data_IF_818914252714
#
_entry.id   IF_818914252714
#
_cell.length_a   1.000
_cell.length_b   1.000
_cell.length_c   1.000
_cell.angle_alpha   90.00
_cell.angle_beta   90.00
_cell.angle_gamma   90.00
#
_symmetry.space_group_name_H-M   'P 1'
#
loop_
_entity.id
_entity.type
_entity.pdbx_description
1 polymer ?
#
# COMPACT_ATOMS: atom_id res chain seq x y z
N UNK A 1 -8.44 13.62 -5.80
CA UNK A 1 -9.08 14.08 -4.52
C UNK A 1 -9.62 12.98 -4.02
N UNK A 2 -10.88 12.52 -4.98
CA UNK A 2 -11.78 11.33 -4.41
C UNK A 2 -11.23 10.34 -3.87
N UNK A 3 -10.06 9.83 -3.84
CA UNK A 3 -9.13 8.66 -3.11
C UNK A 3 -9.18 9.28 -1.45
N UNK A 4 -9.18 10.20 -1.35
CA UNK A 4 -9.20 10.56 -0.17
C UNK A 4 -10.42 10.81 0.55
N UNK A 5 -11.50 11.24 0.14
CA UNK A 5 -13.11 11.49 0.77
C UNK A 5 -13.56 9.65 0.58
N UNK A 6 -12.95 9.06 -0.27
CA UNK A 6 -13.37 7.36 -0.18
C UNK A 6 -12.75 6.64 0.75
N UNK A 7 -10.92 6.87 1.33
CA UNK A 7 -10.55 6.67 2.30
C UNK A 7 -11.24 6.99 3.88
N UNK A 8 -11.99 8.46 3.65
CA UNK A 8 -12.24 8.54 4.48
C UNK A 8 -13.79 8.48 5.44
N UNK A 9 -14.51 7.75 4.37
CA UNK A 9 -15.64 6.91 4.10
C UNK A 9 -15.33 5.39 4.88
N UNK A 10 -14.64 4.81 4.78
CA UNK A 10 -13.57 3.30 4.75
C UNK A 10 -13.41 3.53 5.88
N UNK A 11 -13.16 3.88 6.32
CA UNK A 11 -11.93 4.75 7.83
C UNK A 11 -12.85 5.04 8.69
N UNK A 12 -13.84 5.47 8.51
CA UNK A 12 -15.11 6.14 9.42
C UNK A 12 -15.83 5.46 9.56
N UNK A 13 -16.21 4.01 8.34
CA UNK A 13 -17.65 3.81 8.65
C UNK A 13 -17.66 2.16 8.98
N UNK A 14 -15.93 1.66 8.34
CA UNK A 14 -15.71 -0.43 8.40
C UNK A 14 -14.43 0.18 9.53
N UNK A 15 -13.14 0.67 9.58
CA UNK A 15 -12.26 0.32 9.99
C UNK A 15 -12.38 1.02 11.38
N UNK A 16 -12.45 1.73 11.65
CA UNK A 16 -12.49 2.27 13.29
C UNK A 16 -13.71 0.88 13.90
N UNK A 17 -14.77 1.07 13.32
CA UNK A 17 -15.71 0.37 14.44
C UNK A 17 -15.48 -1.23 14.24
N UNK A 18 -14.58 -1.97 13.26
CA UNK A 18 -14.20 -3.02 13.64
C UNK A 18 -12.89 -2.79 14.44
N UNK A 19 -11.84 -2.33 14.47
CA UNK A 19 -10.99 -2.01 15.26
C UNK A 19 -11.26 -2.43 16.53
N UNK A 20 -12.68 -1.48 17.08
CA UNK A 20 -13.15 -1.43 18.19
C UNK A 20 -13.87 -2.37 19.12
N UNK A 21 -14.03 -3.38 17.68
CA UNK A 21 -14.70 -4.72 18.35
C UNK A 21 -14.02 -5.97 18.07
N UNK A 22 -12.60 -5.62 18.75
CA UNK A 22 -11.16 -6.53 18.37
C UNK A 22 -11.01 -7.18 17.11
N UNK A 23 -11.48 -6.77 15.75
CA UNK A 23 -11.05 -7.64 15.00
C UNK A 23 -9.52 -6.73 14.37
N UNK A 24 -8.72 -7.80 13.56
CA UNK A 24 -7.81 -7.48 12.66
C UNK A 24 -8.62 -7.06 11.48
N UNK A 25 -8.26 -5.84 10.68
CA UNK A 25 -8.63 -5.35 9.81
C UNK A 25 -7.62 -5.38 8.52
N UNK A 26 -7.69 -6.54 7.31
CA UNK A 26 -7.06 -6.17 6.31
C UNK A 26 -7.14 -5.18 5.24
N UNK A 27 -6.29 -4.47 4.52
CA UNK A 27 -6.48 -3.76 4.24
C UNK A 27 -6.04 -3.62 2.69
N UNK A 28 -6.44 -4.08 1.07
CA UNK A 28 -5.65 -3.87 0.05
C UNK A 28 -5.52 -2.33 -0.01
N UNK A 29 -3.97 -1.94 0.14
CA UNK A 29 -3.86 -0.67 -0.30
C UNK A 29 -4.44 0.35 1.04
N UNK A 30 -3.82 1.83 1.47
CA UNK A 30 -3.96 3.09 2.27
C UNK A 30 -2.97 3.90 1.66
N UNK A 31 -2.70 4.88 3.06
CA UNK A 31 -2.24 5.96 2.69
C UNK A 31 -1.02 6.14 1.46
N UNK A 32 -0.07 5.06 2.01
CA UNK A 32 1.02 4.62 1.71
C UNK A 32 0.83 4.52 0.18
N UNK A 33 0.26 4.16 -0.63
CA UNK A 33 -0.45 4.22 -1.46
C UNK A 33 -0.80 5.13 -2.80
N UNK A 34 -1.36 6.08 -1.75
CA UNK A 34 -1.41 7.43 -1.89
C UNK A 34 0.08 8.35 -2.13
N UNK A 35 0.92 7.98 -1.18
CA UNK A 35 1.84 8.86 -1.02
C UNK A 35 2.68 8.51 -2.56
N UNK A 36 2.89 7.02 -2.65
CA UNK A 36 3.56 6.62 -4.10
C UNK A 36 3.11 6.84 -5.27
N UNK A 37 1.67 7.22 -5.29
CA UNK A 37 1.22 7.38 -6.67
C UNK A 37 1.13 8.61 -6.77
N UNK A 38 0.43 9.49 -5.74
CA UNK A 38 0.40 10.82 -6.31
C UNK A 38 1.50 11.97 -6.11
N UNK A 39 2.75 11.84 -4.85
CA UNK A 39 3.79 12.79 -4.46
C UNK A 39 5.08 11.87 -5.66
N UNK A 40 5.14 10.86 -5.53
CA UNK A 40 5.95 9.93 -6.48
C UNK A 40 5.68 10.12 -7.84
N UNK A 41 4.50 9.22 -8.71
CA UNK A 41 4.04 8.66 -9.57
C UNK A 41 3.61 10.46 -10.36
N UNK A 42 3.10 11.71 -9.63
CA UNK A 42 2.46 12.05 -10.28
C UNK A 42 2.76 13.93 -9.97
N UNK A 43 3.80 13.89 -9.32
CA UNK A 43 4.91 15.15 -8.74
C UNK A 43 3.70 15.91 -8.19
N UNK A 44 2.88 15.37 -7.27
CA UNK A 44 1.71 16.33 -6.27
C UNK A 44 2.86 16.69 -5.21
N UNK A 45 2.77 18.05 -4.56
CA UNK A 45 3.94 18.71 -3.80
C UNK A 45 3.55 18.18 -2.48
N UNK A 46 4.61 17.05 -2.13
CA UNK A 46 4.04 16.22 -0.49
C UNK A 46 3.57 17.34 0.62
N UNK A 47 4.02 18.34 0.66
CA UNK A 47 3.31 19.23 1.41
C UNK A 47 1.99 19.78 1.24
N UNK A 48 1.29 19.56 0.15
CA UNK A 48 -0.11 19.00 -0.61
C UNK A 48 -1.13 18.58 0.24
N UNK A 49 -0.34 17.34 -0.25
CA UNK A 49 -0.46 15.72 0.83
C UNK A 49 -0.88 16.05 2.10
N UNK A 50 0.59 16.31 2.56
CA UNK A 50 0.26 16.49 4.06
C UNK A 50 -0.94 17.59 4.79
N UNK A 51 -1.08 18.48 4.15
CA UNK A 51 -2.41 19.43 4.17
C UNK A 51 -3.61 18.61 4.41
N UNK A 52 -3.78 17.91 3.10
CA UNK A 52 -4.94 17.07 3.20
C UNK A 52 -5.39 16.52 4.08
N UNK A 53 -4.16 15.53 4.11
CA UNK A 53 -4.15 14.54 5.74
C UNK A 53 -4.55 15.22 6.94
N UNK A 54 -4.56 16.66 7.56
CA UNK A 54 -5.17 17.29 8.22
C UNK A 54 -6.62 17.50 8.60
N UNK A 55 -7.03 17.31 7.52
CA UNK A 55 -8.60 17.38 7.57
C UNK A 55 -9.28 15.70 7.51
N UNK A 56 -8.31 14.89 7.42
CA UNK A 56 -8.89 13.68 7.71
C UNK A 56 -8.88 13.23 9.10
N UNK A 57 -9.57 12.48 9.86
CA UNK A 57 -10.29 12.36 10.96
C UNK A 57 -8.38 11.06 11.37
N UNK A 58 -7.70 11.35 12.57
CA UNK A 58 -6.93 10.80 13.10
C UNK A 58 -6.09 9.59 11.63
N UNK A 59 -5.72 9.68 11.12
CA UNK A 59 -5.08 8.89 10.13
C UNK A 59 -4.80 7.66 11.10
N UNK A 60 -5.19 6.44 10.87
CA UNK A 60 -5.16 5.07 11.34
C UNK A 60 -3.86 4.86 11.04
N UNK A 61 -2.57 4.79 11.31
CA UNK A 61 -1.63 4.24 11.33
C UNK A 61 -1.67 2.59 10.76
N UNK A 62 -1.61 1.97 9.98
CA UNK A 62 -1.55 0.96 9.94
C UNK A 62 -0.50 -0.17 10.71
N UNK A 63 -0.74 -1.07 11.59
CA UNK A 63 0.50 -1.90 12.36
C UNK A 63 1.29 -2.33 11.99
N UNK A 64 0.96 -2.98 10.53
CA UNK A 64 1.84 -3.52 9.73
C UNK A 64 0.84 -2.91 7.92
N UNK A 65 2.67 -2.87 7.57
CA UNK A 65 2.05 -2.87 5.77
C UNK A 65 2.93 -3.74 5.22
N UNK A 66 2.53 -4.47 4.60
CA UNK A 66 3.51 -5.74 3.68
C UNK A 66 3.15 -5.16 2.24
N UNK A 67 4.70 -4.91 1.80
CA UNK A 67 4.45 -4.43 0.35
C UNK A 67 5.47 -5.51 -0.63
N UNK A 68 4.46 -5.96 -1.70
CA UNK A 68 5.19 -7.13 -2.60
C UNK A 68 5.52 -6.03 -3.41
N UNK A 69 7.08 -6.44 -3.67
CA UNK A 69 8.01 -5.80 -4.50
C UNK A 69 8.25 -5.80 -5.95
N UNK A 70 7.25 -5.62 -7.01
CA UNK A 70 7.70 -6.27 -8.35
C UNK A 70 8.34 -5.87 -9.53
N UNK A 71 9.18 -6.10 -10.25
CA UNK A 71 9.64 -5.34 -11.10
C UNK A 71 8.73 -4.63 -12.40
N UNK A 72 8.51 -3.79 -12.41
CA UNK A 72 7.26 -3.12 -13.37
C UNK A 72 6.84 -3.65 -15.10
N UNK A 73 8.16 -4.46 -15.38
CA UNK A 73 7.74 -4.78 -16.71
C UNK A 73 6.95 -6.14 -16.58
N UNK A 74 6.83 -6.99 -15.22
CA UNK A 74 6.88 -8.35 -14.75
C UNK A 74 5.08 -7.71 -13.55
N UNK A 75 5.15 -6.67 -13.72
CA UNK A 75 3.52 -6.42 -12.83
C UNK A 75 2.73 -6.22 -14.37
N UNK A 76 3.54 -5.66 -15.39
CA UNK A 76 2.69 -5.43 -16.14
C UNK A 76 2.60 -6.80 -17.19
N UNK A 77 3.29 -7.91 -17.19
CA UNK A 77 3.14 -8.96 -17.80
C UNK A 77 2.00 -9.97 -16.94
N UNK A 78 1.81 -9.78 -15.87
CA UNK A 78 0.76 -10.58 -14.98
C UNK A 78 -0.60 -9.66 -15.29
N UNK A 79 -0.58 -8.62 -14.77
CA UNK A 79 -2.07 -7.91 -15.78
C UNK A 79 -3.13 -8.14 -16.79
N UNK A 80 -2.01 -8.18 -17.37
CA UNK A 80 -2.23 -8.13 -19.32
C UNK A 80 -3.11 -10.05 -19.37
N UNK A 81 -2.53 -10.51 -18.99
CA UNK A 81 -2.73 -12.18 -18.43
C UNK A 81 -4.00 -12.23 -17.80
N UNK A 82 -4.15 -11.52 -16.75
CA UNK A 82 -5.28 -11.56 -16.02
C UNK A 82 -6.62 -10.47 -16.05
N UNK A 83 -6.58 -9.28 -17.06
CA UNK A 83 -7.08 -8.27 -17.43
C UNK A 83 -6.95 -7.61 -18.47
N UNK A 84 -7.67 -6.61 -19.06
CA UNK A 84 -7.39 -5.58 -19.86
C UNK A 84 -6.80 -4.25 -18.62
N UNK A 85 -5.80 -3.82 -19.13
CA UNK A 85 -5.29 -2.83 -18.46
C UNK A 85 -6.24 -1.32 -18.37
N UNK A 86 -5.95 -0.92 -17.49
CA UNK A 86 -7.15 0.55 -16.96
C UNK A 86 -6.34 1.69 -17.39
N UNK A 87 -6.62 2.60 -17.09
CA UNK A 87 -6.24 3.77 -17.23
C UNK A 87 -4.50 4.11 -16.50
N UNK A 88 -4.38 3.77 -14.81
CA UNK A 88 -3.51 4.10 -14.45
C UNK A 88 -2.12 2.85 -15.05
N UNK A 89 -2.85 1.96 -15.51
CA UNK A 89 -1.91 0.61 -15.71
C UNK A 89 -1.29 0.72 -17.31
N UNK A 90 -2.33 2.35 -18.25
CA UNK A 90 -1.44 2.48 -19.12
C UNK A 90 -0.22 3.81 -19.09
N UNK A 91 -0.06 3.84 -18.41
CA UNK A 91 1.32 4.67 -17.95
C UNK A 91 2.45 4.45 -17.96
N UNK A 92 3.65 4.93 -18.55
CA UNK A 92 4.45 4.64 -18.47
C UNK A 92 5.51 3.88 -17.63
N UNK A 93 6.46 2.95 -18.12
CA UNK A 93 7.76 1.97 -17.36
C UNK A 93 7.96 2.64 -16.54
N UNK A 94 9.02 4.39 -16.70
CA UNK A 94 8.94 5.56 -15.97
C UNK A 94 8.10 5.58 -14.73
N UNK A 95 6.79 6.38 -15.12
CA UNK A 95 5.77 6.07 -13.90
C UNK A 95 5.58 4.80 -13.14
N UNK A 96 5.47 3.86 -13.03
CA UNK A 96 5.64 2.75 -12.50
C UNK A 96 7.13 2.29 -11.84
N UNK A 97 8.07 2.68 -12.36
CA UNK A 97 9.78 3.12 -11.35
C UNK A 97 9.52 3.81 -10.60
N UNK A 98 9.25 5.27 -10.72
CA UNK A 98 8.88 5.97 -9.65
C UNK A 98 7.87 5.61 -8.35
N UNK A 99 7.14 5.07 -9.03
CA UNK A 99 6.06 4.43 -7.71
C UNK A 99 7.04 3.27 -6.88
N UNK A 100 7.18 2.40 -7.60
CA UNK A 100 8.09 1.45 -6.60
C UNK A 100 9.35 2.16 -6.30
N UNK A 101 10.09 2.89 -6.42
CA UNK A 101 11.46 3.30 -5.61
C UNK A 101 10.39 4.09 -4.57
N UNK A 102 9.46 4.87 -4.67
CA UNK A 102 8.65 5.92 -3.88
C UNK A 102 8.59 4.52 -2.45
N UNK A 103 7.89 3.66 -2.97
CA UNK A 103 7.59 2.28 -1.96
C UNK A 103 8.29 1.94 -1.22
N UNK A 104 10.09 1.64 -1.79
CA UNK A 104 11.27 1.18 -1.55
C UNK A 104 11.39 2.75 -0.38
N UNK A 105 11.45 3.53 -1.12
CA UNK A 105 11.77 4.85 0.10
C UNK A 105 11.13 4.85 1.33
N UNK A 106 9.54 4.38 1.06
CA UNK A 106 8.61 4.72 2.52
C UNK A 106 8.68 3.55 3.17
N UNK A 107 9.53 2.33 2.60
CA UNK A 107 9.55 1.06 3.36
C UNK A 107 10.80 1.02 4.57
N UNK A 108 11.50 2.25 4.61
CA UNK A 108 12.54 2.15 5.83
C UNK A 108 12.28 2.53 7.30
N UNK A 109 10.39 2.08 7.48
CA UNK A 109 10.02 1.92 8.61
C UNK A 109 10.41 0.65 9.36
N UNK A 110 10.38 0.90 10.92
CA UNK A 110 10.04 -0.61 11.10
C UNK A 110 8.53 -1.72 10.88
N UNK A 111 7.45 -0.48 10.88
CA UNK A 111 6.59 -1.48 10.65
C UNK A 111 6.12 -1.95 9.38
N UNK A 112 6.95 -1.80 8.05
CA UNK A 112 7.16 -1.73 6.89
C UNK A 112 7.74 -3.33 6.15
N UNK A 113 7.52 -4.20 5.64
CA UNK A 113 8.17 -4.98 5.04
C UNK A 113 8.21 -5.23 3.68
N UNK A 114 8.81 -5.16 3.25
CA UNK A 114 9.31 -5.70 1.92
C UNK A 114 9.30 -7.14 1.17
N UNK A 115 8.37 -7.81 0.56
CA UNK A 115 8.58 -9.05 0.28
C UNK A 115 8.88 -9.13 -1.36
N UNK A 116 9.81 -9.50 -2.35
CA UNK A 116 10.54 -9.95 -3.22
C UNK A 116 9.37 -11.00 -4.04
N UNK A 117 8.16 -10.65 -4.71
CA UNK A 117 7.06 -10.67 -5.37
C UNK A 117 7.30 -11.36 -6.55
N UNK A 118 8.70 -11.59 -7.73
CA UNK A 118 9.38 -12.14 -8.36
C UNK A 118 9.60 -13.47 -7.91
N UNK A 119 9.55 -13.69 -6.82
CA UNK A 119 9.40 -15.22 -6.50
C UNK A 119 8.55 -15.99 -6.55
N UNK A 120 8.20 -17.39 -6.16
CA UNK A 120 7.40 -17.98 -6.51
C UNK A 120 6.28 -18.07 -5.23
N UNK A 121 4.25 -18.07 -5.41
CA UNK A 121 3.94 -17.63 -4.72
C UNK A 121 3.96 -18.36 -3.14
N UNK A 122 4.42 -19.58 -3.64
CA UNK A 122 4.75 -20.89 -1.81
C UNK A 122 5.86 -19.72 -1.06
N UNK A 123 6.76 -19.50 -1.89
CA UNK A 123 7.63 -18.40 -1.15
C UNK A 123 7.26 -17.57 -0.54
N UNK A 124 6.46 -16.56 -1.64
CA UNK A 124 6.12 -15.01 -0.76
C UNK A 124 4.81 -15.37 0.46
N UNK A 125 4.05 -16.73 0.45
CA UNK A 125 3.24 -17.07 1.30
C UNK A 125 3.99 -17.33 2.59
N UNK A 126 4.96 -18.15 2.43
CA UNK A 126 6.19 -18.33 3.67
C UNK A 126 5.92 -17.33 4.53
N UNK A 127 7.43 -16.39 3.85
CA UNK A 127 7.53 -14.90 4.18
C UNK A 127 6.30 -14.29 4.20
N UNK A 128 5.02 -14.01 3.82
CA UNK A 128 4.04 -13.46 4.64
C UNK A 128 3.87 -14.13 6.10
N UNK A 129 3.63 -15.08 5.78
CA UNK A 129 3.08 -16.12 7.70
C UNK A 129 4.71 -15.58 8.57
N UNK A 130 5.79 -16.02 7.98
CA UNK A 130 6.85 -15.73 9.17
C UNK A 130 6.77 -14.49 9.60
N UNK A 131 6.35 -13.28 8.52
CA UNK A 131 6.41 -11.55 9.04
C UNK A 131 4.90 -11.70 10.47
N UNK A 132 3.67 -12.06 9.53
CA UNK A 132 2.94 -11.96 10.49
C UNK A 132 2.81 -12.72 12.03
N UNK A 133 3.60 -14.14 11.95
CA UNK A 133 3.76 -14.45 13.08
C UNK A 133 4.83 -13.89 14.46
N UNK A 134 5.90 -13.97 13.40
CA UNK A 134 6.93 -12.73 14.35
C UNK A 134 6.15 -11.37 15.12
N UNK A 135 5.27 -10.64 14.15
CA UNK A 135 4.39 -9.98 14.70
C UNK A 135 3.97 -9.84 15.52
N UNK A 136 2.81 -10.74 15.67
CA UNK A 136 2.05 -11.40 16.23
C UNK A 136 2.75 -11.57 17.75
N UNK A 137 3.81 -12.38 17.84
CA UNK A 137 4.12 -12.21 19.09
C UNK A 137 5.35 -11.26 19.64
N UNK A 138 5.30 -10.43 19.32
CA UNK A 138 5.89 -9.60 19.75
C UNK A 138 5.18 -8.05 20.00
N UNK A 139 3.80 -8.51 19.76
CA UNK A 139 2.72 -7.21 19.81
C UNK A 139 1.47 -7.88 21.05
N UNK A 140 1.55 -9.07 20.88
CA UNK A 140 0.35 -9.93 21.84
C UNK A 140 1.20 -10.98 22.70
#
# INVERSE_FOLDING_TARGET
MLLYASRIQIVKNVIIPKLQNDFIVVSDRYNISTLAYQVSGRGIKKKFIKYLELFLPKILKPSIIIYLDIHPKEAVKRIIKARKLDKIEKNSFLFFNKIRNSYIKLSKKENFFLIDAQQSIKKIDKEIQKILTNWYEKYT
#
